data_IF_262205054332
#
_entry.id   IF_262205054332
#
_cell.length_a   1.000
_cell.length_b   1.000
_cell.length_c   1.000
_cell.angle_alpha   90.00
_cell.angle_beta   90.00
_cell.angle_gamma   90.00
#
_symmetry.space_group_name_H-M   'P 1'
#
loop_
_entity.id
_entity.type
_entity.pdbx_description
1 polymer ?
#
# COMPACT_ATOMS: atom_id res chain seq x y z
N UNK A 1 7.20 22.49 16.25
CA UNK A 1 8.07 21.20 16.76
C UNK A 1 7.69 19.81 16.07
N UNK A 2 8.31 19.66 14.82
CA UNK A 2 7.85 18.26 14.22
C UNK A 2 7.92 17.34 14.91
N UNK A 3 6.94 16.74 15.33
CA UNK A 3 6.88 15.31 16.48
C UNK A 3 7.26 14.34 15.55
N UNK A 4 8.48 14.05 15.56
CA UNK A 4 9.02 12.48 14.79
C UNK A 4 8.40 11.92 15.39
N UNK A 5 7.33 11.06 15.45
CA UNK A 5 6.41 9.75 15.95
C UNK A 5 7.43 8.65 15.68
N UNK A 6 7.20 7.33 16.48
CA UNK A 6 7.93 6.62 16.14
C UNK A 6 6.60 5.67 15.77
N UNK A 7 7.54 4.68 14.97
CA UNK A 7 6.48 3.39 14.49
C UNK A 7 6.70 2.16 14.67
N UNK A 8 5.58 1.20 14.47
CA UNK A 8 6.24 -0.34 14.49
C UNK A 8 5.86 -1.23 13.31
N UNK A 9 6.98 -1.72 12.75
CA UNK A 9 6.39 -1.95 11.37
C UNK A 9 7.14 -3.73 11.50
N UNK A 10 5.79 -4.63 11.93
CA UNK A 10 5.57 -6.44 11.89
C UNK A 10 5.70 -6.74 10.23
N UNK A 11 7.02 -7.40 9.85
CA UNK A 11 6.80 -8.24 8.69
C UNK A 11 6.97 -9.32 8.59
N UNK A 12 6.79 -9.91 7.65
CA UNK A 12 7.10 -11.82 7.59
C UNK A 12 6.57 -12.08 6.47
N UNK A 13 6.56 -13.62 6.01
CA UNK A 13 5.83 -13.97 4.74
C UNK A 13 4.34 -14.34 5.53
N UNK A 14 3.62 -14.74 4.62
CA UNK A 14 2.02 -15.24 5.25
C UNK A 14 2.38 -16.83 6.27
N UNK A 15 1.27 -16.74 7.10
CA UNK A 15 1.57 -17.51 8.24
C UNK A 15 2.89 -17.95 9.15
N UNK A 16 3.29 -16.34 9.45
CA UNK A 16 4.59 -16.20 10.14
C UNK A 16 4.11 -15.85 12.03
N UNK A 17 2.71 -15.67 12.17
CA UNK A 17 2.35 -14.89 12.85
C UNK A 17 2.44 -13.47 13.44
N UNK A 18 2.73 -13.02 12.53
CA UNK A 18 2.54 -11.24 12.54
C UNK A 18 1.12 -10.61 12.66
N UNK A 19 -0.10 -11.10 12.59
CA UNK A 19 -1.09 -10.59 12.47
C UNK A 19 -1.46 -11.09 14.83
N UNK A 20 -1.03 -11.71 14.98
CA UNK A 20 -1.28 -11.81 16.39
C UNK A 20 -0.41 -11.16 16.88
N UNK A 21 1.15 -11.24 16.67
CA UNK A 21 1.88 -10.42 17.24
C UNK A 21 1.45 -9.50 17.26
N UNK A 22 0.52 -8.23 16.19
CA UNK A 22 1.05 -6.97 15.56
C UNK A 22 -0.59 -6.66 16.65
N UNK A 23 -1.42 -7.35 16.72
CA UNK A 23 -2.96 -7.35 17.63
C UNK A 23 -2.12 -7.29 19.11
N UNK A 24 -1.34 -7.99 19.58
CA UNK A 24 -0.67 -8.39 20.79
C UNK A 24 0.31 -6.83 21.36
N UNK A 25 0.70 -6.37 19.97
CA UNK A 25 1.66 -5.14 20.75
C UNK A 25 0.47 -4.08 20.49
N UNK A 26 -0.82 -3.69 20.07
CA UNK A 26 -1.08 -2.52 19.32
C UNK A 26 -2.09 -2.90 20.88
N UNK A 27 -2.41 -4.15 21.52
CA UNK A 27 -3.67 -3.66 22.78
C UNK A 27 -2.16 -3.44 23.68
N UNK A 28 -1.14 -3.82 23.79
CA UNK A 28 -0.18 -3.19 24.78
C UNK A 28 0.07 -1.67 25.02
N UNK A 29 0.16 -0.69 23.51
CA UNK A 29 0.63 0.30 23.42
C UNK A 29 -1.38 1.13 23.13
N UNK A 30 -2.30 0.10 23.50
CA UNK A 30 -3.53 1.16 23.39
C UNK A 30 -3.57 1.83 21.67
N UNK A 31 -2.69 1.32 20.85
CA UNK A 31 -3.21 1.32 19.30
C UNK A 31 -4.11 0.56 18.36
N UNK A 32 -3.89 1.69 17.52
CA UNK A 32 -4.39 0.10 16.30
C UNK A 32 -3.23 -0.42 15.23
N UNK A 33 -3.72 -1.45 14.63
CA UNK A 33 -2.99 -1.71 13.53
C UNK A 33 -3.38 -1.03 12.28
N UNK A 34 -2.56 -1.31 11.57
CA UNK A 34 -2.80 -0.49 10.16
C UNK A 34 -2.32 -1.83 9.02
N UNK A 35 -2.78 -2.28 8.62
CA UNK A 35 -2.92 -3.33 7.38
C UNK A 35 -1.97 -3.03 6.23
N UNK A 36 -0.88 -3.66 6.16
CA UNK A 36 0.21 -3.20 4.75
C UNK A 36 -0.18 -4.63 3.90
N UNK A 37 -1.52 -4.64 3.50
CA UNK A 37 -1.29 -5.86 2.52
C UNK A 37 -2.71 -5.40 1.06
N UNK A 38 -1.81 -5.90 -0.01
CA UNK A 38 -2.64 -5.27 -1.21
C UNK A 38 -3.86 -6.01 -1.41
N UNK A 39 -4.11 -7.25 -0.68
CA UNK A 39 -5.44 -7.65 -1.20
C UNK A 39 -6.57 -7.38 0.13
N UNK A 40 -5.99 -6.92 1.34
CA UNK A 40 -6.99 -7.10 2.18
C UNK A 40 -7.82 -5.56 2.26
N UNK A 41 -7.21 -4.81 1.34
CA UNK A 41 -7.86 -3.42 1.14
C UNK A 41 -8.99 -3.20 0.39
N UNK A 42 -9.35 -4.58 -0.34
CA UNK A 42 -10.75 -4.97 -0.76
C UNK A 42 -11.69 -5.26 -0.24
N UNK A 43 -13.58 -4.70 -0.33
CA UNK A 43 -14.07 -5.14 0.55
C UNK A 43 -14.84 -6.99 -0.26
N UNK A 44 -15.30 -7.62 1.17
CA UNK A 44 -15.53 -8.52 0.82
C UNK A 44 -14.35 -9.81 0.51
N UNK A 45 -13.26 -9.75 -0.01
CA UNK A 45 -12.06 -10.61 0.26
C UNK A 45 -11.72 -10.66 1.41
N UNK A 46 -12.25 -11.86 2.10
CA UNK A 46 -11.62 -12.05 3.54
C UNK A 46 -11.36 -13.04 3.43
N UNK A 47 -11.90 -14.34 2.78
CA UNK A 47 -11.03 -15.81 3.59
C UNK A 47 -10.06 -16.42 2.84
N UNK A 48 -9.50 -15.50 1.42
CA UNK A 48 -8.42 -15.84 0.67
C UNK A 48 -7.29 -14.80 0.85
N UNK A 49 -7.81 -13.80 1.59
CA UNK A 49 -6.50 -12.90 1.99
C UNK A 49 -6.28 -13.18 3.84
N UNK A 50 -7.21 -14.23 4.70
CA UNK A 50 -6.96 -13.98 6.29
C UNK A 50 -7.09 -13.08 6.66
N UNK A 51 -7.82 -12.16 5.80
CA UNK A 51 -8.74 -11.10 7.20
C UNK A 51 -9.19 -11.01 8.92
N UNK A 52 -9.05 -10.35 9.55
CA UNK A 52 -9.46 -10.96 10.64
C UNK A 52 -10.71 -10.35 10.93
N UNK A 53 -11.92 -11.55 10.98
CA UNK A 53 -13.23 -10.87 11.20
C UNK A 53 -13.44 -9.74 12.13
N UNK A 54 -14.25 -8.94 11.79
CA UNK A 54 -14.74 -7.81 13.23
C UNK A 54 -14.84 -8.40 14.46
N UNK A 55 -15.38 -9.32 14.57
CA UNK A 55 -15.83 -10.18 15.73
C UNK A 55 -14.88 -10.57 16.65
N UNK A 56 -13.56 -10.86 15.68
CA UNK A 56 -12.24 -11.41 16.25
C UNK A 56 -11.14 -10.63 16.66
N UNK A 57 -11.52 -8.88 16.37
CA UNK A 57 -10.58 -8.41 16.49
C UNK A 57 -10.22 -7.98 17.96
N UNK A 58 -9.37 -7.64 18.52
CA UNK A 58 -8.97 -7.12 19.81
C UNK A 58 -8.53 -5.79 19.80
N UNK A 59 -8.13 -5.21 18.80
CA UNK A 59 -7.89 -3.78 18.48
C UNK A 59 -8.26 -3.43 17.13
N UNK A 60 -8.41 -1.90 16.90
CA UNK A 60 -8.98 -1.41 15.41
C UNK A 60 -7.63 -1.52 14.56
N UNK A 61 -8.65 -2.52 13.69
CA UNK A 61 -7.28 -2.80 12.12
C UNK A 61 -7.68 -1.84 10.90
N UNK A 62 -6.82 -1.00 11.06
CA UNK A 62 -7.31 0.10 9.95
C UNK A 62 -6.68 -0.58 8.22
N UNK A 63 -7.00 -0.06 7.64
CA UNK A 63 -6.41 -0.12 5.89
C UNK A 63 -7.04 -1.82 5.33
N UNK A 64 -8.09 -1.74 5.80
CA UNK A 64 -8.89 -3.05 5.18
C UNK A 64 -10.32 -2.27 4.85
N UNK A 65 -11.03 -3.45 3.65
CA UNK A 65 -12.14 -2.90 3.19
C UNK A 65 -12.28 -1.16 2.53
N UNK A 66 -11.04 -0.62 2.41
CA UNK A 66 -11.09 0.65 1.37
C UNK A 66 -11.47 0.65 0.27
N UNK A 67 -11.65 -0.10 -0.45
CA UNK A 67 -12.02 -0.39 -1.56
C UNK A 67 -13.17 -1.07 -1.95
N UNK A 68 -13.57 -1.26 -3.70
CA UNK A 68 -14.43 -2.32 -3.76
C UNK A 68 -13.60 -3.02 -4.85
N UNK A 69 -13.99 -4.45 -5.21
CA UNK A 69 -13.33 -5.18 -6.25
C UNK A 69 -13.03 -4.66 -7.99
N UNK A 70 -14.20 -3.93 -8.24
CA UNK A 70 -14.38 -3.00 -9.38
C UNK A 70 -13.55 -1.99 -9.17
N UNK A 71 -12.75 -1.51 -8.43
CA UNK A 71 -11.95 0.44 -8.11
C UNK A 71 -10.71 0.01 -8.33
N UNK A 72 -9.92 0.56 -8.52
CA UNK A 72 -8.38 0.61 -8.97
C UNK A 72 -8.09 1.27 -7.94
N UNK A 73 -7.01 0.46 -7.10
CA UNK A 73 -6.44 0.70 -5.98
C UNK A 73 -4.54 1.03 -5.81
N UNK A 74 -3.97 1.89 -6.23
CA UNK A 74 -2.91 2.32 -6.41
C UNK A 74 -1.99 2.09 -4.65
N UNK A 75 -0.60 2.06 -5.14
CA UNK A 75 0.09 1.92 -3.86
C UNK A 75 0.40 3.48 -3.26
N UNK A 76 -0.14 4.19 -4.07
CA UNK A 76 0.05 5.96 -4.03
C UNK A 76 -1.35 6.55 -3.57
N UNK A 77 -2.23 5.82 -3.43
CA UNK A 77 -3.93 5.85 -2.94
C UNK A 77 -3.63 5.33 -1.32
N UNK A 78 -2.92 4.09 -0.58
CA UNK A 78 -2.78 3.56 0.12
C UNK A 78 -1.52 3.96 0.91
N UNK A 79 -0.52 4.92 0.49
CA UNK A 79 0.47 5.84 0.80
C UNK A 79 -0.36 6.84 1.59
N UNK A 80 -1.07 7.57 0.91
CA UNK A 80 -1.89 8.56 1.20
C UNK A 80 -3.06 8.30 2.29
N UNK A 81 -3.56 7.46 2.26
CA UNK A 81 -4.41 6.60 3.45
C UNK A 81 -3.69 6.78 4.65
N UNK A 82 -2.94 5.70 4.48
CA UNK A 82 -2.03 5.17 5.25
C UNK A 82 -1.24 5.53 6.63
N UNK A 83 -0.58 6.66 5.93
CA UNK A 83 -0.08 7.92 6.10
C UNK A 83 -0.88 8.84 7.00
N UNK A 84 -2.03 8.86 6.61
CA UNK A 84 -3.07 9.48 7.28
C UNK A 84 -3.90 9.36 8.42
N UNK A 85 -4.08 7.82 8.47
CA UNK A 85 -4.09 6.95 9.80
C UNK A 85 -3.04 6.85 10.85
N UNK A 86 -1.65 7.34 10.32
CA UNK A 86 -0.80 7.23 11.01
C UNK A 86 -0.82 7.94 12.00
N UNK A 87 -0.83 9.47 11.22
CA UNK A 87 -0.28 10.67 11.38
C UNK A 87 -1.71 10.84 12.76
N UNK A 88 -3.22 10.84 12.31
CA UNK A 88 -3.59 10.58 13.57
C UNK A 88 -3.21 10.05 14.92
N UNK A 89 -2.92 9.09 14.68
CA UNK A 89 -2.82 8.23 15.78
C UNK A 89 -1.67 8.91 16.74
N UNK A 90 -0.45 9.19 15.74
CA UNK A 90 0.72 9.94 16.41
C UNK A 90 0.26 11.53 17.34
N UNK A 91 -0.70 11.82 16.25
CA UNK A 91 -1.15 13.59 16.92
C UNK A 91 -1.66 12.92 18.24
N UNK A 92 -2.48 12.16 18.27
CA UNK A 92 -3.22 11.41 19.39
C UNK A 92 -2.29 10.59 20.97
N UNK A 93 -0.77 11.08 20.57
CA UNK A 93 0.10 10.24 21.15
C UNK A 93 -0.13 9.01 21.48
N UNK A 94 -0.22 8.11 20.49
CA UNK A 94 -0.08 6.38 20.08
C UNK A 94 0.73 6.55 18.86
N UNK A 95 1.49 5.33 19.41
CA UNK A 95 2.47 4.59 18.09
C UNK A 95 1.62 3.98 17.25
N UNK A 96 1.80 4.10 15.93
CA UNK A 96 1.10 3.44 14.65
C UNK A 96 1.98 1.78 15.06
N UNK A 97 0.76 0.89 14.56
CA UNK A 97 1.49 -0.85 14.36
C UNK A 97 1.28 -1.20 13.00
N UNK A 98 2.15 -0.68 12.34
CA UNK A 98 1.93 -1.51 10.68
C UNK A 98 2.67 -3.06 10.82
N UNK A 99 1.32 -3.76 10.24
CA UNK A 99 1.59 -5.18 10.28
C UNK A 99 0.78 -5.76 8.29
N UNK A 100 2.00 -6.46 7.74
CA UNK A 100 1.72 -6.73 6.64
C UNK A 100 2.89 -7.89 5.69
N UNK A 101 2.78 -8.02 4.86
CA UNK A 101 3.74 -8.72 3.73
C UNK A 101 4.01 -8.25 2.05
N UNK A 102 3.57 -7.16 2.05
CA UNK A 102 3.54 -6.37 0.93
C UNK A 102 4.37 -5.58 0.84
N UNK A 103 5.54 -5.88 0.63
CA UNK A 103 6.64 -4.61 0.41
C UNK A 103 7.01 -3.15 -0.27
N UNK A 104 6.34 -3.55 -1.44
CA UNK A 104 6.34 -2.01 -2.28
C UNK A 104 5.29 -1.42 -1.42
N UNK A 105 3.91 -1.73 -0.30
CA UNK A 105 3.20 -0.94 0.54
C UNK A 105 4.13 -0.39 1.65
N UNK A 106 4.81 -1.23 2.00
CA UNK A 106 5.41 -0.75 3.56
C UNK A 106 6.81 0.38 3.15
N UNK A 107 7.28 -0.21 2.10
CA UNK A 107 8.37 0.89 1.73
C UNK A 107 8.51 2.69 0.97
N UNK A 108 6.64 2.37 0.63
CA UNK A 108 5.85 3.50 0.20
C UNK A 108 5.72 4.60 1.48
N UNK A 109 5.66 3.93 3.03
CA UNK A 109 5.26 4.41 4.01
C UNK A 109 6.23 4.77 4.64
N UNK A 110 7.56 4.15 4.59
CA UNK A 110 8.68 4.05 5.34
C UNK A 110 9.81 5.06 4.78
N UNK A 111 9.92 4.83 3.35
CA UNK A 111 10.71 5.83 2.42
C UNK A 111 10.20 7.05 2.29
N UNK A 112 10.89 7.82 1.41
CA UNK A 112 10.58 9.08 0.88
C UNK A 112 9.73 9.34 -0.81
N UNK A 113 9.07 7.68 -0.95
CA UNK A 113 9.12 7.57 -2.19
C UNK A 113 7.51 8.52 -2.63
N UNK A 114 8.42 9.16 -3.69
CA UNK A 114 7.20 9.92 -4.57
C UNK A 114 7.00 8.99 -5.71
N UNK A 115 5.20 9.53 -6.11
CA UNK A 115 4.61 9.11 -6.99
C UNK A 115 4.45 9.71 -8.12
N UNK A 116 4.84 9.97 -9.78
CA UNK A 116 4.37 10.71 -10.53
C UNK A 116 3.02 11.48 -9.94
N UNK A 117 3.05 12.60 -10.35
CA UNK A 117 1.40 13.15 -10.29
C UNK A 117 0.75 12.84 -12.20
N UNK A 118 -0.04 11.51 -11.74
CA UNK A 118 -0.49 11.32 -13.06
C UNK A 118 -2.02 10.32 -12.75
N UNK A 119 -3.43 10.98 -12.91
CA UNK A 119 -4.36 10.28 -12.76
C UNK A 119 -3.98 8.60 -13.89
N UNK A 120 -5.00 7.94 -13.18
CA UNK A 120 -5.26 6.59 -14.10
C UNK A 120 -5.45 7.05 -15.27
N UNK A 121 -6.33 8.86 -15.94
CA UNK A 121 -7.50 9.30 -17.14
C UNK A 121 -6.67 10.47 -17.87
N UNK A 122 -4.57 10.16 -17.44
CA UNK A 122 -4.33 11.45 -17.70
C UNK A 122 -3.62 11.18 -18.98
N UNK A 123 -4.75 12.45 -20.22
CA UNK A 123 -4.17 12.34 -21.74
C UNK A 123 -2.64 11.96 -21.93
N UNK A 124 -1.28 11.88 -21.21
CA UNK A 124 -0.48 11.31 -21.37
C UNK A 124 -0.66 10.01 -21.52
N UNK A 125 -1.28 9.30 -20.82
CA UNK A 125 -1.33 8.14 -20.58
C UNK A 125 -2.16 7.13 -21.40
N UNK A 126 -3.30 7.24 -21.51
CA UNK A 126 -4.09 7.72 -22.95
C UNK A 126 -3.66 7.39 -24.36
N UNK A 127 -2.69 8.58 -24.64
CA UNK A 127 -1.61 8.58 -25.77
C UNK A 127 -0.85 7.38 -25.62
N UNK A 128 -0.56 6.72 -24.50
CA UNK A 128 0.91 5.72 -24.77
C UNK A 128 0.25 4.55 -24.94
N UNK A 129 -1.70 4.04 -24.43
CA UNK A 129 -2.37 2.86 -24.01
C UNK A 129 -2.50 2.79 -25.75
N UNK A 130 -2.75 4.16 -26.37
CA UNK A 130 -3.17 3.94 -28.02
C UNK A 130 -1.72 3.34 -28.82
N UNK A 131 -0.62 3.90 -28.48
CA UNK A 131 0.05 3.28 -29.33
C UNK A 131 0.95 2.15 -29.00
N UNK A 132 0.54 1.49 -27.70
CA UNK A 132 0.57 0.19 -27.13
C UNK A 132 -0.27 -0.55 -28.35
N UNK A 133 -1.55 -0.22 -28.42
CA UNK A 133 -2.31 -1.16 -28.84
C UNK A 133 -1.91 -1.12 -31.08
N UNK A 134 -1.30 -0.01 -31.27
CA UNK A 134 -1.11 0.07 -32.41
C UNK A 134 0.64 -0.57 -32.41
N UNK A 135 1.22 -0.65 -32.03
CA UNK A 135 2.87 -1.04 -31.67
C UNK A 135 2.99 -2.37 -31.52
N UNK A 136 2.55 -2.83 -30.36
CA UNK A 136 2.47 -3.74 -29.83
C UNK A 136 3.81 -3.84 -28.67
N UNK A 137 3.99 -4.89 -27.96
CA UNK A 137 5.12 -4.67 -27.21
C UNK A 137 6.50 -4.08 -27.10
N UNK A 138 6.51 -4.71 -28.74
CA UNK A 138 8.24 -4.43 -29.26
C UNK A 138 8.48 -3.45 -29.71
N UNK A 139 7.10 -2.44 -30.02
CA UNK A 139 7.41 -1.26 -30.92
C UNK A 139 7.27 -0.35 -29.86
N UNK A 140 6.68 -0.57 -28.65
CA UNK A 140 6.89 0.05 -27.38
C UNK A 140 7.76 0.55 -26.37
N UNK A 141 8.78 -0.75 -25.96
CA UNK A 141 9.93 -0.78 -26.07
C UNK A 141 11.21 -0.07 -26.99
N UNK A 142 11.15 -0.20 -27.92
CA UNK A 142 11.95 0.84 -28.95
C UNK A 142 11.79 1.96 -29.05
N UNK A 143 10.33 2.63 -28.41
CA UNK A 143 10.02 3.94 -28.47
C UNK A 143 11.14 4.37 -27.53
N UNK A 144 10.68 3.33 -26.23
CA UNK A 144 11.17 3.87 -25.13
C UNK A 144 12.55 3.59 -24.69
N UNK A 145 13.43 2.67 -25.37
CA UNK A 145 14.67 3.18 -25.85
C UNK A 145 15.48 4.38 -26.34
N UNK A 146 14.74 4.88 -27.19
CA UNK A 146 14.63 6.10 -27.76
C UNK A 146 14.43 7.28 -27.03
N UNK A 147 13.84 7.32 -25.91
CA UNK A 147 13.44 8.42 -25.08
C UNK A 147 14.83 8.12 -23.70
N UNK A 148 14.50 7.12 -22.97
CA UNK A 148 14.99 6.56 -22.15
C UNK A 148 15.91 5.02 -22.68
N UNK A 149 16.85 4.95 -22.25
CA UNK A 149 17.65 3.86 -22.81
C UNK A 149 18.03 3.04 -21.46
N UNK A 150 18.41 4.29 -20.76
CA UNK A 150 18.26 3.29 -19.28
C UNK A 150 17.36 2.44 -18.62
N UNK A 151 16.28 3.04 -18.49
CA UNK A 151 14.92 2.55 -18.40
C UNK A 151 14.49 1.43 -19.42
N UNK A 152 14.73 1.19 -20.56
CA UNK A 152 14.71 0.25 -21.41
C UNK A 152 15.55 -0.92 -21.20
N UNK A 153 16.91 -0.91 -21.07
CA UNK A 153 17.90 -1.86 -20.45
C UNK A 153 17.15 -2.62 -19.36
N UNK A 154 15.95 -2.12 -18.37
CA UNK A 154 15.81 -2.53 -17.22
C UNK A 154 14.52 -3.54 -17.67
N UNK A 155 13.97 -3.33 -18.46
CA UNK A 155 12.35 -4.15 -18.82
C UNK A 155 12.73 -5.21 -20.07
#
# INVERSE_FOLDING_TARGET
>A
MSSHGSVICIVGPTASGKSSLSELVAKKLETSVISVDAMQVYRGMDIGTAKTPVEEREVPLLMVDCANISEEYSVQMFQTAARAEAHKLIDAGKTPVFCGGTGLYLDSIVDQMEFPSGSVESPVRTRYEKLAEELGPEGLHELLATKDAASAELI
#
